data_IF_618506486641
#
_entry.id   IF_618506486641
#
_cell.length_a   1.000
_cell.length_b   1.000
_cell.length_c   1.000
_cell.angle_alpha   90.00
_cell.angle_beta   90.00
_cell.angle_gamma   90.00
#
_symmetry.space_group_name_H-M   'P 1'
#
loop_
_entity.id
_entity.type
_entity.pdbx_description
1 polymer ?
#
# COMPACT_ATOMS: atom_id res chain seq x y z
N UNK A 1 -12.99 -3.19 18.21
CA UNK A 1 -12.70 -3.06 17.03
C UNK A 1 -11.97 -2.11 16.48
N UNK A 2 -11.18 -1.86 15.16
CA UNK A 2 -10.49 -1.01 15.44
C UNK A 2 -10.64 -0.22 13.94
N UNK A 3 -9.99 0.98 13.72
CA UNK A 3 -10.08 1.33 12.89
C UNK A 3 -9.20 1.65 11.75
N UNK A 4 -9.07 1.09 10.23
CA UNK A 4 -7.45 1.32 9.48
C UNK A 4 -7.40 2.35 8.37
N UNK A 5 -6.80 2.81 7.97
CA UNK A 5 -6.73 3.67 6.90
C UNK A 5 -5.84 3.42 5.98
N UNK A 6 -6.15 2.87 4.73
CA UNK A 6 -5.58 2.56 3.35
C UNK A 6 -6.17 2.53 2.12
N UNK A 7 -5.08 2.95 0.81
CA UNK A 7 -6.11 3.23 -0.33
C UNK A 7 -5.62 1.72 -1.17
N UNK A 8 -7.07 1.26 -1.86
CA UNK A 8 -6.73 0.58 -2.96
C UNK A 8 -7.06 1.26 -3.98
N UNK A 9 -6.39 0.58 -4.68
CA UNK A 9 -5.71 1.08 -6.89
C UNK A 9 -6.37 0.47 -7.70
N UNK A 10 -7.36 0.28 -8.82
CA UNK A 10 -7.94 -0.61 -9.24
C UNK A 10 -8.13 -0.03 -10.59
N UNK A 11 -7.90 -0.27 -11.80
CA UNK A 11 -8.24 -0.57 -13.56
C UNK A 11 -9.43 -0.98 -13.45
N UNK A 12 -10.45 0.18 -14.11
CA UNK A 12 -12.05 -0.23 -14.64
C UNK A 12 -11.92 -0.83 -15.41
N UNK A 13 -12.66 -1.86 -15.74
CA UNK A 13 -13.08 -2.20 -16.79
C UNK A 13 -13.80 -1.13 -18.02
N UNK A 14 -12.95 -1.35 -19.31
CA UNK A 14 -13.58 0.00 -19.95
C UNK A 14 -15.25 0.15 -20.19
N UNK A 15 -16.20 -0.53 -19.79
CA UNK A 15 -17.54 -0.57 -20.03
C UNK A 15 -18.03 0.83 -18.48
N UNK A 16 -17.20 0.83 -17.39
CA UNK A 16 -17.18 2.11 -16.64
C UNK A 16 -17.16 3.39 -16.95
N UNK A 17 -17.90 3.86 -17.65
CA UNK A 17 -17.16 5.65 -18.48
C UNK A 17 -17.73 6.19 -17.55
N UNK A 18 -19.05 6.08 -16.76
CA UNK A 18 -19.58 7.07 -16.72
C UNK A 18 -19.15 7.01 -14.57
N UNK A 19 -18.98 7.78 -14.33
CA UNK A 19 -17.91 7.72 -12.91
C UNK A 19 -19.38 7.96 -11.96
N UNK A 20 -20.47 8.80 -12.05
CA UNK A 20 -21.86 8.76 -10.91
C UNK A 20 -21.95 7.29 -10.75
N UNK A 21 -22.70 6.74 -12.05
CA UNK A 21 -23.06 5.37 -11.65
C UNK A 21 -21.75 4.26 -11.18
N UNK A 22 -20.64 4.27 -10.83
CA UNK A 22 -19.65 4.06 -10.29
C UNK A 22 -19.57 4.36 -9.31
N UNK A 23 -19.50 5.18 -9.05
CA UNK A 23 -19.49 5.88 -7.33
C UNK A 23 -21.11 5.11 -6.54
N UNK A 24 -21.80 5.25 -7.36
CA UNK A 24 -23.44 4.86 -6.80
C UNK A 24 -23.00 3.35 -6.49
N UNK A 25 -22.49 1.96 -7.43
CA UNK A 25 -22.11 0.99 -7.59
C UNK A 25 -21.55 0.73 -6.62
N UNK A 26 -20.43 1.45 -5.70
CA UNK A 26 -19.25 0.87 -4.67
C UNK A 26 -20.14 1.84 -3.54
N UNK A 27 -21.19 2.30 -3.49
CA UNK A 27 -21.84 2.64 -2.13
C UNK A 27 -22.58 1.70 -1.65
N UNK A 28 -23.44 1.08 -2.94
CA UNK A 28 -24.28 0.10 -2.43
C UNK A 28 -24.02 -1.11 -2.54
N UNK A 29 -22.58 -1.21 -2.79
CA UNK A 29 -21.71 -2.25 -2.79
C UNK A 29 -21.14 -2.68 -1.49
N UNK A 30 -20.93 -1.71 -0.61
CA UNK A 30 -20.82 -1.64 0.92
C UNK A 30 -19.25 -0.60 0.90
N UNK A 31 -18.85 0.46 0.14
CA UNK A 31 -17.61 0.71 0.14
C UNK A 31 -18.11 2.36 0.34
N UNK A 32 -18.86 2.35 1.71
CA UNK A 32 -19.24 3.89 1.94
C UNK A 32 -18.61 4.68 2.92
N UNK A 33 -17.42 3.92 3.22
CA UNK A 33 -17.01 4.40 4.43
C UNK A 33 -14.65 4.67 3.76
N UNK A 34 -15.42 5.15 2.16
CA UNK A 34 -14.19 5.26 1.23
C UNK A 34 -14.35 6.35 0.87
N UNK A 35 -13.30 7.82 0.75
CA UNK A 35 -13.57 8.54 -0.18
C UNK A 35 -12.71 8.09 -1.83
N UNK A 36 -13.42 8.51 -3.35
CA UNK A 36 -13.27 8.16 -3.83
C UNK A 36 -12.57 9.02 -4.61
N UNK A 37 -11.54 8.51 -5.42
CA UNK A 37 -10.85 9.60 -6.15
C UNK A 37 -10.71 8.84 -7.81
N UNK A 38 -10.82 9.85 -8.39
CA UNK A 38 -10.68 9.12 -9.86
C UNK A 38 -10.13 9.95 -10.81
N UNK A 39 -8.67 10.62 -10.13
CA UNK A 39 -7.83 11.40 -11.09
C UNK A 39 -7.20 10.91 -12.25
N UNK A 40 -7.35 9.63 -12.83
CA UNK A 40 -6.78 9.30 -14.11
C UNK A 40 -8.26 8.22 -14.59
N UNK A 41 -7.69 8.42 -15.96
CA UNK A 41 -9.19 7.85 -16.54
C UNK A 41 -8.76 6.17 -16.75
N UNK A 42 -10.06 5.52 -16.84
CA UNK A 42 -9.80 4.39 -16.68
C UNK A 42 -9.29 3.38 -15.46
N UNK A 43 -9.07 4.46 -13.93
CA UNK A 43 -8.12 3.95 -13.06
C UNK A 43 -9.25 4.55 -11.97
N UNK A 44 -9.36 3.62 -10.54
CA UNK A 44 -9.81 4.24 -8.99
C UNK A 44 -9.16 4.15 -7.90
N UNK A 45 -9.31 5.26 -6.62
CA UNK A 45 -8.36 5.38 -6.05
C UNK A 45 -9.41 5.03 -4.73
N UNK A 46 -9.25 4.42 -3.86
CA UNK A 46 -10.48 4.43 -2.63
C UNK A 46 -9.68 4.09 -1.40
N UNK A 47 -9.84 5.50 -0.82
CA UNK A 47 -9.21 5.87 0.10
C UNK A 47 -10.47 5.47 1.19
N UNK A 48 -10.26 4.06 1.99
CA UNK A 48 -10.42 3.95 3.72
C UNK A 48 -10.65 3.97 4.67
N UNK A 49 -11.83 4.40 5.86
CA UNK A 49 -11.31 3.87 6.64
C UNK A 49 -12.41 3.45 7.69
N UNK A 50 -11.83 1.70 7.21
CA UNK A 50 -12.37 1.00 7.44
C UNK A 50 -12.19 0.20 9.02
N UNK A 51 -14.02 -0.35 9.55
CA UNK A 51 -13.54 -0.30 10.93
C UNK A 51 -13.48 -2.32 10.74
N UNK A 52 -12.52 -2.47 11.45
CA UNK A 52 -12.15 -4.10 11.52
C UNK A 52 -11.82 -4.91 12.95
N UNK A 53 -11.35 -6.24 12.79
CA UNK A 53 -11.02 -7.01 13.80
C UNK A 53 -8.59 -6.59 13.69
N UNK A 54 -8.84 -6.40 12.61
CA UNK A 54 -7.56 -6.81 12.12
C UNK A 54 -6.92 -6.11 10.91
N UNK A 55 -5.72 -4.91 10.44
CA UNK A 55 -5.62 -4.98 9.40
C UNK A 55 -6.25 -5.92 7.87
N UNK A 56 -5.88 -6.89 8.13
CA UNK A 56 -6.07 -8.17 7.19
C UNK A 56 -7.28 -7.92 6.90
N UNK A 57 -8.57 -8.27 7.67
CA UNK A 57 -9.80 -8.47 7.47
C UNK A 57 -10.36 -6.77 7.51
N UNK A 58 -9.80 -6.06 7.53
CA UNK A 58 -9.78 -4.14 6.93
C UNK A 58 -9.88 -4.36 5.14
N UNK A 59 -9.00 -5.33 5.29
CA UNK A 59 -7.99 -4.93 3.93
C UNK A 59 -8.93 -5.62 2.69
N UNK A 60 -8.83 -7.30 3.31
CA UNK A 60 -9.48 -8.40 2.56
C UNK A 60 -10.77 -7.65 2.47
N UNK A 61 -12.23 -7.39 3.50
CA UNK A 61 -13.45 -7.32 3.49
C UNK A 61 -13.84 -6.24 2.19
N UNK A 62 -12.72 -4.80 2.51
CA UNK A 62 -12.77 -3.83 1.51
C UNK A 62 -12.62 -3.94 -0.05
N UNK A 63 -11.33 -5.21 -0.29
CA UNK A 63 -11.32 -5.70 -1.35
C UNK A 63 -12.56 -6.57 -2.18
N UNK A 64 -13.11 -7.19 -1.17
CA UNK A 64 -14.24 -7.79 -2.01
C UNK A 64 -15.27 -7.13 -2.13
N UNK A 65 -15.71 -5.66 -1.28
CA UNK A 65 -16.67 -5.02 -1.53
C UNK A 65 -16.60 -4.53 -2.56
N UNK A 66 -15.27 -4.02 -2.91
CA UNK A 66 -15.14 -3.47 -4.70
C UNK A 66 -15.10 -4.26 -5.39
N UNK A 67 -14.28 -5.78 -5.32
CA UNK A 67 -14.75 -6.59 -6.76
C UNK A 67 -16.16 -7.05 -7.11
N UNK A 68 -17.08 -6.59 -5.70
CA UNK A 68 -18.84 -6.63 -6.22
C UNK A 68 -19.64 -5.79 -6.51
N UNK A 69 -18.79 -4.57 -5.92
CA UNK A 69 -19.73 -3.45 -6.92
C UNK A 69 -18.75 -3.13 -8.16
N UNK A 70 -17.85 -3.25 -8.52
CA UNK A 70 -17.71 -3.44 -9.89
C UNK A 70 -16.81 -4.66 -10.16
N UNK A 71 -17.19 -5.45 -10.68
CA UNK A 71 -16.69 -6.82 -11.43
C UNK A 71 -15.76 -6.73 -12.61
N UNK A 72 -14.66 -7.39 -12.15
CA UNK A 72 -13.84 -7.35 -13.35
C UNK A 72 -12.65 -6.18 -13.33
N UNK A 73 -12.51 -5.71 -12.00
CA UNK A 73 -11.84 -4.31 -11.77
C UNK A 73 -10.80 -5.54 -11.39
N UNK A 74 -9.71 -4.97 -11.76
CA UNK A 74 -7.99 -5.62 -11.88
C UNK A 74 -7.37 -4.36 -10.34
N UNK A 75 -7.06 -5.40 -9.98
CA UNK A 75 -6.35 -4.41 -8.79
C UNK A 75 -4.77 -4.23 -9.26
N UNK A 76 -4.61 -2.90 -8.64
CA UNK A 76 -3.49 -2.28 -9.26
C UNK A 76 -2.04 -2.20 -8.07
N UNK A 77 -2.92 -1.58 -6.59
CA UNK A 77 -1.50 -1.29 -5.60
C UNK A 77 -2.78 -1.11 -4.23
N UNK A 78 -2.21 -1.67 -3.20
CA UNK A 78 -2.72 -1.38 -2.41
C UNK A 78 -1.38 0.22 -1.47
N UNK A 79 -1.73 1.18 -0.69
CA UNK A 79 -1.19 1.92 -0.07
C UNK A 79 -1.80 2.26 1.36
N UNK A 80 -0.60 2.55 2.28
CA UNK A 80 0.50 2.53 2.35
C UNK A 80 1.74 1.50 1.90
N UNK A 81 2.83 1.78 1.32
CA UNK A 81 3.85 0.60 1.13
C UNK A 81 4.99 0.88 0.39
N UNK A 82 4.71 1.12 -0.71
CA UNK A 82 6.39 1.60 -1.44
C UNK A 82 6.49 3.34 -0.95
N UNK A 83 7.45 3.35 -0.37
CA UNK A 83 7.76 4.94 -0.13
C UNK A 83 9.13 5.56 -0.15
N UNK A 84 9.04 6.65 -0.59
CA UNK A 84 10.57 7.54 -0.90
C UNK A 84 10.96 8.46 0.24
N UNK A 85 11.95 9.31 0.52
CA UNK A 85 12.22 10.09 1.79
C UNK A 85 11.50 10.72 2.05
N UNK A 86 10.74 11.49 1.21
CA UNK A 86 9.62 12.69 1.92
C UNK A 86 8.65 11.92 2.33
N UNK A 87 7.77 11.12 1.80
CA UNK A 87 6.45 9.87 2.09
C UNK A 87 6.61 9.53 3.62
N UNK A 88 8.44 8.94 4.12
CA UNK A 88 9.03 8.61 5.23
C UNK A 88 8.88 9.77 6.24
N UNK A 89 9.10 11.39 5.82
CA UNK A 89 9.38 12.17 6.83
C UNK A 89 8.00 12.51 7.25
N UNK A 90 7.04 12.44 6.31
CA UNK A 90 5.54 13.16 6.47
C UNK A 90 4.93 12.31 7.44
N UNK A 91 5.13 10.39 6.93
CA UNK A 91 4.63 9.88 8.10
C UNK A 91 5.31 9.66 9.66
N UNK A 92 6.39 9.96 9.78
CA UNK A 92 7.77 10.41 10.74
C UNK A 92 6.95 11.49 11.64
N UNK A 93 6.65 12.39 10.82
CA UNK A 93 6.41 13.98 11.14
C UNK A 93 7.28 14.25 11.62
N UNK A 94 8.78 14.00 10.96
CA UNK A 94 10.27 15.18 10.93
C UNK A 94 10.06 15.49 9.48
N UNK A 95 11.22 16.40 9.59
CA UNK A 95 11.73 17.09 7.86
C UNK A 95 12.53 15.88 7.35
N UNK A 96 12.11 15.95 5.94
CA UNK A 96 12.65 15.41 4.49
C UNK A 96 14.32 15.36 5.12
N UNK A 97 15.11 16.52 5.55
CA UNK A 97 16.69 16.48 5.57
C UNK A 97 16.96 15.83 7.15
N UNK A 98 16.11 15.55 8.00
CA UNK A 98 16.12 15.04 9.31
C UNK A 98 16.13 13.53 8.74
N UNK A 99 15.57 13.07 7.90
CA UNK A 99 14.90 11.63 7.17
C UNK A 99 16.45 11.43 6.64
N UNK A 100 16.80 11.69 6.09
CA UNK A 100 18.05 12.05 4.99
C UNK A 100 19.09 11.34 6.10
N UNK A 101 19.70 12.44 7.01
CA UNK A 101 20.14 12.51 8.07
C UNK A 101 20.89 10.82 8.57
N UNK A 102 19.63 10.68 8.67
CA UNK A 102 18.84 9.49 10.15
C UNK A 102 19.68 8.24 8.53
N UNK A 103 19.47 7.93 7.49
CA UNK A 103 19.55 6.97 7.00
C UNK A 103 20.86 6.94 6.38
N UNK A 104 21.69 8.07 6.30
CA UNK A 104 23.25 7.71 6.10
C UNK A 104 24.08 7.68 7.40
N UNK A 105 23.35 8.07 8.11
CA UNK A 105 23.86 7.44 9.87
C UNK A 105 23.61 6.66 10.16
N UNK A 106 22.77 5.67 9.36
CA UNK A 106 22.67 4.39 10.34
C UNK A 106 23.12 3.09 9.33
N UNK A 107 23.90 3.34 8.20
CA UNK A 107 24.51 2.28 7.83
C UNK A 107 23.89 1.27 7.20
N UNK A 108 24.70 0.11 7.34
CA UNK A 108 24.22 -1.05 6.80
C UNK A 108 23.09 -1.52 7.51
N UNK A 109 22.41 -0.81 9.01
CA UNK A 109 21.19 -1.05 9.73
C UNK A 109 19.86 -0.81 8.97
N UNK A 110 19.93 0.47 7.96
CA UNK A 110 19.01 0.63 7.69
C UNK A 110 18.86 -0.43 6.42
N UNK A 111 16.99 -0.80 6.35
CA UNK A 111 16.71 -1.21 5.10
C UNK A 111 17.21 -1.03 3.81
N UNK A 112 17.50 -1.77 2.70
CA UNK A 112 17.77 -1.65 1.52
C UNK A 112 16.45 -1.38 0.60
N UNK A 113 17.02 -0.67 -0.21
CA UNK A 113 15.29 -0.35 -0.94
C UNK A 113 15.58 -0.66 -1.83
N UNK A 114 14.40 -0.76 -2.38
CA UNK A 114 13.52 -2.21 -3.38
C UNK A 114 14.25 -1.12 -4.71
N UNK A 115 13.98 -0.12 -4.84
CA UNK A 115 14.42 0.76 -6.04
C UNK A 115 15.31 1.81 -5.87
N UNK A 116 16.55 2.25 -6.43
CA UNK A 116 17.62 2.81 -6.21
C UNK A 116 17.64 3.70 -7.19
N UNK A 117 16.66 4.43 -7.83
CA UNK A 117 17.03 5.56 -9.09
C UNK A 117 17.12 6.54 -8.31
N UNK A 118 16.25 7.58 -9.83
CA UNK A 118 16.42 9.01 -9.23
C UNK A 118 15.65 9.46 -8.05
N UNK A 119 14.81 8.34 -7.65
CA UNK A 119 13.87 8.37 -6.29
C UNK A 119 14.28 7.11 -5.33
N UNK A 120 15.18 7.36 -4.58
CA UNK A 120 14.99 5.68 -3.50
C UNK A 120 14.03 5.08 -3.31
N UNK A 121 13.72 4.34 -3.38
CA UNK A 121 11.49 3.65 -2.98
C UNK A 121 12.44 2.44 -1.80
N UNK A 122 11.44 2.82 -1.12
CA UNK A 122 11.64 1.33 0.12
C UNK A 122 10.16 1.07 0.34
N UNK A 123 10.34 -0.47 0.94
CA UNK A 123 9.19 -0.60 1.68
C UNK A 123 8.75 -0.04 3.35
N UNK A 124 7.73 0.39 3.11
CA UNK A 124 7.47 1.20 4.54
C UNK A 124 7.44 0.25 5.63
N UNK A 125 6.50 -1.36 5.25
CA UNK A 125 6.81 -1.94 6.75
C UNK A 125 8.40 -2.04 7.24
N UNK A 126 9.24 -2.50 6.09
CA UNK A 126 10.53 -3.07 6.76
C UNK A 126 11.21 -2.00 7.14
N UNK A 127 11.07 -0.27 7.06
CA UNK A 127 11.80 0.97 7.26
C UNK A 127 10.81 0.96 8.82
N UNK A 128 9.57 0.84 9.28
CA UNK A 128 8.63 0.90 10.28
C UNK A 128 9.57 0.12 11.55
N UNK A 129 9.48 -1.40 10.81
CA UNK A 129 10.64 -2.37 11.63
C UNK A 129 11.78 -1.97 12.24
N UNK A 130 12.07 -1.55 11.40
CA UNK A 130 13.70 -0.97 12.08
C UNK A 130 13.35 0.07 12.48
N UNK A 131 12.89 1.22 12.41
CA UNK A 131 12.60 2.32 13.56
C UNK A 131 12.50 1.91 14.61
N UNK A 132 10.88 1.02 14.94
CA UNK A 132 10.57 0.30 16.30
C UNK A 132 11.82 -0.33 17.05
N UNK A 133 13.36 -0.75 16.61
CA UNK A 133 14.39 -1.12 17.01
C UNK A 133 15.03 0.16 17.36
N UNK A 134 15.29 1.17 17.26
CA UNK A 134 15.91 2.35 17.10
C UNK A 134 15.05 2.86 18.69
N UNK A 135 14.05 2.40 19.28
CA UNK A 135 13.30 3.46 20.61
C UNK A 135 13.46 4.67 20.13
N UNK A 136 13.92 5.71 19.57
CA UNK A 136 13.51 6.81 18.81
C UNK A 136 12.01 8.10 18.44
N UNK A 137 11.69 6.63 18.37
CA UNK A 137 9.99 6.82 17.50
C UNK A 137 8.92 5.71 17.97
N UNK A 138 7.73 6.58 18.27
CA UNK A 138 6.77 6.15 18.54
C UNK A 138 5.91 6.01 17.39
N UNK A 139 5.98 4.39 17.07
CA UNK A 139 5.22 3.81 15.55
C UNK A 139 3.86 3.10 15.99
N UNK A 140 2.59 3.89 15.66
CA UNK A 140 1.60 3.35 15.87
C UNK A 140 1.28 1.52 15.57
N UNK A 141 1.01 0.74 16.13
CA UNK A 141 0.95 -0.32 15.86
C UNK A 141 -0.16 -0.87 14.72
N UNK A 142 -1.26 -0.36 14.41
CA UNK A 142 -1.99 -0.53 13.88
C UNK A 142 -1.32 0.21 12.57
N UNK A 143 -1.12 1.33 12.40
CA UNK A 143 -0.59 1.44 11.27
C UNK A 143 0.90 0.81 10.60
N UNK A 144 1.56 0.17 11.61
CA UNK A 144 2.18 -0.78 11.27
C UNK A 144 1.71 -2.10 10.23
N UNK A 145 0.60 -2.51 10.92
CA UNK A 145 0.11 -3.68 10.65
C UNK A 145 -0.85 -3.43 8.96
N UNK A 146 -1.30 -2.16 9.07
CA UNK A 146 -1.53 -1.47 7.85
C UNK A 146 -0.44 -1.50 6.61
N UNK A 147 0.65 -0.90 7.00
CA UNK A 147 2.13 -1.30 6.10
C UNK A 147 2.42 -2.70 5.65
N UNK A 148 2.10 -3.46 6.72
CA UNK A 148 2.56 -5.03 6.56
C UNK A 148 1.52 -5.67 5.56
N UNK A 149 0.39 -5.68 5.79
CA UNK A 149 -1.21 -6.12 4.88
C UNK A 149 -0.63 -5.90 3.49
N UNK A 150 -1.10 -4.30 3.30
CA UNK A 150 -0.85 -3.57 1.55
C UNK A 150 0.31 -3.98 1.55
N UNK A 151 2.01 -4.46 2.26
CA UNK A 151 3.19 -4.77 1.49
C UNK A 151 2.78 -6.44 0.74
N UNK A 152 1.92 -7.28 1.63
CA UNK A 152 1.53 -8.46 1.25
C UNK A 152 0.57 -8.59 0.45
N UNK A 153 -0.22 -7.68 0.06
CA UNK A 153 -0.96 -7.63 -0.87
C UNK A 153 -0.67 -7.45 -2.39
N UNK A 154 0.01 -6.28 -2.21
CA UNK A 154 1.15 -6.10 -3.33
C UNK A 154 1.93 -6.87 -3.84
N UNK A 155 2.93 -7.85 -3.10
CA UNK A 155 3.73 -8.65 -3.22
C UNK A 155 2.92 -9.99 -4.29
N UNK A 156 1.66 -10.22 -3.45
CA UNK A 156 0.84 -11.07 -4.02
C UNK A 156 0.38 -10.74 -5.00
N UNK A 157 0.06 -9.93 -4.90
CA UNK A 157 -0.27 -9.41 -6.83
C UNK A 157 0.74 -9.69 -7.72
N UNK A 158 2.36 -9.51 -7.41
CA UNK A 158 3.16 -9.63 -8.09
C UNK A 158 3.70 -11.08 -7.95
N UNK A 159 3.68 -11.53 -6.95
CA UNK A 159 3.51 -13.60 -7.56
C UNK A 159 2.28 -14.18 -8.36
N UNK A 160 1.10 -13.51 -8.35
CA UNK A 160 0.16 -13.85 -9.14
C UNK A 160 0.86 -13.33 -10.74
N UNK A 161 0.63 -12.40 -11.06
CA UNK A 161 1.67 -11.59 -12.35
C UNK A 161 3.25 -12.46 -12.84
N UNK A 162 3.73 -12.80 -11.88
CA UNK A 162 4.99 -13.82 -11.97
C UNK A 162 4.64 -15.52 -12.25
N UNK A 163 3.15 -15.76 -12.45
CA UNK A 163 2.82 -17.15 -12.85
C UNK A 163 3.77 -17.66 -14.48
N UNK A 164 4.53 -17.33 -15.12
CA UNK A 164 5.78 -17.65 -15.69
C UNK A 164 6.98 -17.78 -15.27
N UNK A 165 7.82 -18.62 -14.90
CA UNK A 165 9.03 -19.24 -14.69
C UNK A 165 9.93 -18.52 -15.01
N UNK A 166 10.25 -17.43 -13.22
CA UNK A 166 11.46 -16.96 -13.10
C UNK A 166 12.76 -18.14 -13.06
N UNK A 167 13.45 -17.59 -13.84
CA UNK A 167 15.29 -18.48 -14.23
C UNK A 167 15.39 -19.23 -12.80
N UNK A 168 15.74 -20.41 -12.15
CA UNK A 168 16.29 -20.43 -10.93
C UNK A 168 17.67 -19.85 -10.51
N UNK A 169 18.37 -19.56 -11.89
CA UNK A 169 19.98 -18.71 -11.82
C UNK A 169 18.94 -17.35 -10.93
N UNK A 170 18.35 -16.64 -11.57
CA UNK A 170 17.72 -14.74 -11.11
C UNK A 170 17.54 -15.39 -10.05
N UNK A 171 16.54 -16.43 -9.45
CA UNK A 171 15.97 -16.56 -8.35
C UNK A 171 17.13 -16.80 -7.04
N UNK A 172 18.65 -17.16 -7.56
CA UNK A 172 19.65 -16.93 -6.51
C UNK A 172 20.64 -16.03 -6.20
N UNK A 173 20.41 -14.98 -7.28
CA UNK A 173 20.72 -14.00 -7.03
C UNK A 173 20.01 -12.78 -6.02
N UNK A 174 19.05 -13.56 -5.61
CA UNK A 174 18.21 -12.45 -4.26
C UNK A 174 18.26 -13.24 -3.29
N UNK A 175 18.51 -14.26 -3.20
CA UNK A 175 18.24 -15.47 -1.71
C UNK A 175 19.60 -14.50 -0.93
#
# INVERSE_FOLDING_TARGET
MNEFEFTLKFKLPQRYTDTDAVIEALASGGCTDAVVGLGLSGRIALTFTRNAKSALDAVASASADVKRAIPGSQFIEATPDLVGLTDLADIIGCSRQNMRKLVLASGPGFPSPIHDGKLALWRLAAVLAWLKQTDRYDIDEQWFDVARVTRQLNISREVVDLNLQVDDKLRRLVS
#
